data_IF_284143500327
#
_entry.id   IF_284143500327
#
_cell.length_a   1.000
_cell.length_b   1.000
_cell.length_c   1.000
_cell.angle_alpha   90.00
_cell.angle_beta   90.00
_cell.angle_gamma   90.00
#
_symmetry.space_group_name_H-M   'P 1'
#
loop_
_entity.id
_entity.type
_entity.pdbx_description
1 polymer ?
#
# COMPACT_ATOMS: atom_id res chain seq x y z
N UNK A 1 1.22 13.23 -6.26
CA UNK A 1 -0.32 12.86 -6.74
C UNK A 1 -0.66 12.60 -5.27
N UNK A 2 -0.24 12.18 -4.54
CA UNK A 2 -0.66 12.31 -2.67
C UNK A 2 -1.31 13.79 -2.25
N UNK A 3 -0.19 14.81 -3.21
CA UNK A 3 0.71 15.55 -2.27
C UNK A 3 -0.57 16.99 -2.70
N UNK A 4 -1.14 16.32 -3.83
CA UNK A 4 -2.30 17.69 -4.31
C UNK A 4 -3.55 17.69 -4.08
N UNK A 5 -3.70 16.09 -3.00
CA UNK A 5 -4.97 16.15 -2.99
C UNK A 5 -5.43 15.98 -1.33
N UNK A 6 -3.80 15.73 -0.62
CA UNK A 6 -4.24 15.78 0.92
C UNK A 6 -2.64 16.69 1.24
N UNK A 7 -2.86 17.99 1.27
CA UNK A 7 -1.66 18.30 1.50
C UNK A 7 -1.22 18.79 3.26
N UNK A 8 0.34 18.66 2.82
CA UNK A 8 0.74 18.21 4.74
C UNK A 8 0.88 19.72 5.09
N UNK A 9 0.04 19.69 6.75
CA UNK A 9 -0.41 20.53 7.50
C UNK A 9 0.56 20.47 8.55
N UNK A 10 1.01 21.81 9.30
CA UNK A 10 1.36 21.61 10.54
C UNK A 10 0.09 21.39 11.55
N UNK A 11 0.28 20.67 12.36
CA UNK A 11 -0.73 20.82 13.73
C UNK A 11 -0.58 21.84 14.06
N UNK A 12 -1.74 22.49 14.61
CA UNK A 12 -2.21 23.55 15.52
C UNK A 12 -3.05 23.11 16.41
N UNK A 13 -3.00 23.40 17.74
CA UNK A 13 -4.19 22.78 18.84
C UNK A 13 -5.04 23.87 18.89
N UNK A 14 -4.94 25.12 18.74
CA UNK A 14 -5.94 26.71 18.41
C UNK A 14 -6.49 26.09 17.14
N UNK A 15 -6.66 25.26 15.99
CA UNK A 15 -7.59 25.13 15.02
C UNK A 15 -8.01 24.44 15.05
N UNK A 16 -7.27 23.47 15.67
CA UNK A 16 -8.08 21.90 15.63
C UNK A 16 -8.40 20.78 16.33
N UNK A 17 -9.37 20.98 18.00
CA UNK A 17 -9.47 21.12 19.21
C UNK A 17 -10.61 19.59 19.13
N UNK A 18 -10.72 19.58 18.18
CA UNK A 18 -11.19 17.95 17.99
C UNK A 18 -10.84 16.60 17.50
N UNK A 19 -9.42 16.80 16.88
CA UNK A 19 -8.76 15.67 16.61
C UNK A 19 -7.54 15.89 17.20
N UNK A 20 -7.32 14.87 18.11
CA UNK A 20 -5.86 15.18 19.12
C UNK A 20 -5.56 13.80 18.76
N UNK A 21 -5.38 13.11 18.85
CA UNK A 21 -4.32 11.94 17.99
C UNK A 21 -4.40 11.17 16.61
N UNK A 22 -3.26 10.13 16.56
CA UNK A 22 -2.89 9.57 15.52
C UNK A 22 -3.44 8.08 15.90
N UNK A 23 -4.52 7.33 15.15
CA UNK A 23 -4.64 6.10 15.42
C UNK A 23 -4.16 5.17 14.73
N UNK A 24 -2.84 5.71 14.07
CA UNK A 24 -1.99 4.42 13.43
C UNK A 24 -0.38 4.54 14.59
N UNK A 25 -0.46 5.27 15.24
CA UNK A 25 1.19 5.09 15.93
C UNK A 25 -0.05 5.36 17.70
N UNK A 26 -0.84 5.52 17.71
CA UNK A 26 -1.48 5.66 19.04
C UNK A 26 -1.33 7.35 19.82
N UNK A 27 -0.45 7.95 19.49
CA UNK A 27 -0.02 8.97 20.02
C UNK A 27 -0.69 10.30 19.53
N UNK A 28 -0.85 11.49 20.83
CA UNK A 28 -1.77 12.40 20.56
C UNK A 28 -0.29 13.56 19.57
N UNK A 29 -1.18 14.39 18.56
CA UNK A 29 -0.59 15.48 17.82
C UNK A 29 0.62 16.12 18.55
N UNK A 30 1.17 17.07 18.17
CA UNK A 30 2.13 17.62 19.25
C UNK A 30 2.17 19.20 18.35
N UNK A 31 1.91 20.13 18.45
CA UNK A 31 2.37 21.44 17.81
C UNK A 31 3.25 21.30 17.20
N UNK A 32 3.33 21.76 15.65
CA UNK A 32 4.21 22.01 14.48
C UNK A 32 4.03 20.71 14.37
N UNK A 33 3.88 19.38 14.65
CA UNK A 33 4.18 18.17 13.78
C UNK A 33 3.14 18.12 12.68
N UNK A 34 3.78 17.42 11.30
CA UNK A 34 3.25 17.02 10.58
C UNK A 34 2.32 16.13 9.83
N UNK A 35 1.09 16.95 9.97
CA UNK A 35 -0.40 15.77 9.72
C UNK A 35 -0.98 15.79 8.52
N UNK A 36 -1.52 14.92 7.72
CA UNK A 36 -2.18 14.57 6.59
C UNK A 36 -3.80 14.40 6.88
N UNK A 37 -4.85 15.45 6.53
CA UNK A 37 -6.08 15.22 6.41
C UNK A 37 -6.37 14.93 5.26
N UNK A 38 -7.08 12.86 5.23
CA UNK A 38 -7.65 12.54 3.79
C UNK A 38 -8.73 13.04 3.46
N UNK A 39 -9.24 12.54 2.32
CA UNK A 39 -10.78 13.33 1.96
C UNK A 39 -12.09 12.39 2.78
N UNK A 40 -11.63 11.49 3.26
CA UNK A 40 -12.51 10.62 3.86
C UNK A 40 -12.45 11.50 5.94
N UNK A 41 -11.63 12.84 5.84
CA UNK A 41 -11.75 13.34 6.74
C UNK A 41 -11.00 13.12 7.93
N UNK A 42 -10.77 11.88 7.74
CA UNK A 42 -9.72 11.22 8.84
C UNK A 42 -8.21 11.89 8.93
N UNK A 43 -7.48 12.13 10.08
CA UNK A 43 -5.87 12.83 10.37
C UNK A 43 -5.24 11.87 10.61
N UNK A 44 -3.79 11.88 10.13
CA UNK A 44 -2.63 11.59 10.70
C UNK A 44 -1.47 12.14 10.62
N UNK A 45 -0.35 11.19 11.40
CA UNK A 45 1.03 11.58 11.03
C UNK A 45 1.12 11.57 9.84
N UNK A 46 1.95 12.60 8.77
CA UNK A 46 2.76 12.41 7.31
C UNK A 46 3.42 10.93 7.72
N UNK A 47 4.55 10.53 8.38
CA UNK A 47 5.32 9.77 8.27
C UNK A 47 4.08 8.20 8.80
N UNK A 48 3.23 8.27 10.04
CA UNK A 48 2.50 6.95 10.08
C UNK A 48 1.64 6.97 8.34
N UNK A 49 0.86 7.73 7.83
CA UNK A 49 0.13 7.96 6.87
C UNK A 49 1.16 7.15 5.72
N UNK A 50 1.81 7.73 5.35
CA UNK A 50 2.87 7.18 4.97
C UNK A 50 3.46 5.65 4.61
N UNK A 51 3.67 5.86 5.68
CA UNK A 51 4.39 4.15 5.74
C UNK A 51 3.37 2.86 5.61
N UNK A 52 2.06 3.92 5.91
CA UNK A 52 0.77 2.75 6.05
C UNK A 52 0.56 2.42 3.92
N UNK A 53 0.69 3.68 3.53
CA UNK A 53 0.51 3.42 2.00
C UNK A 53 1.90 2.83 1.09
N UNK A 54 3.09 2.80 1.41
CA UNK A 54 3.72 1.60 1.50
C UNK A 54 3.90 0.33 1.33
N UNK A 55 3.23 0.39 2.36
CA UNK A 55 2.44 -1.29 2.48
C UNK A 55 1.21 -1.58 1.88
N UNK A 56 0.78 -1.32 0.47
CA UNK A 56 -0.09 -1.78 -0.74
C UNK A 56 -1.56 -1.33 0.19
N UNK A 57 -1.75 -0.75 0.56
CA UNK A 57 -3.29 -0.84 1.51
C UNK A 57 -3.86 0.19 1.02
N UNK A 58 -3.14 1.48 0.44
CA UNK A 58 -3.51 2.27 -0.23
C UNK A 58 -4.77 3.12 -0.09
N UNK A 59 -5.25 3.12 1.09
CA UNK A 59 -6.71 3.36 2.07
C UNK A 59 -6.63 3.72 3.29
N UNK A 60 -7.71 4.60 3.50
CA UNK A 60 -7.78 4.99 5.32
C UNK A 60 -7.62 3.80 6.72
N UNK A 61 -6.77 4.17 7.09
CA UNK A 61 -6.34 3.00 8.19
C UNK A 61 -7.70 2.90 9.03
N UNK A 62 -8.29 4.05 9.32
CA UNK A 62 -9.67 3.92 10.48
C UNK A 62 -11.26 3.09 9.37
N UNK A 63 -11.38 3.90 7.73
CA UNK A 63 -12.62 3.42 6.86
C UNK A 63 -12.60 2.55 5.83
N UNK A 64 -11.06 2.47 5.73
CA UNK A 64 -10.81 1.50 4.66
C UNK A 64 -11.08 2.24 2.95
N UNK A 65 -11.39 3.59 2.92
CA UNK A 65 -11.67 4.25 1.92
C UNK A 65 -10.52 4.40 0.75
N UNK A 66 -10.42 4.09 -0.11
CA UNK A 66 -9.17 5.02 -0.57
C UNK A 66 -8.76 6.35 -0.95
N UNK A 67 -7.73 5.99 -0.67
CA UNK A 67 -6.47 7.56 -0.84
C UNK A 67 -6.09 8.11 -1.85
N UNK A 68 -6.03 7.06 -2.78
CA UNK A 68 -5.68 7.23 -4.38
C UNK A 68 -6.72 6.67 -5.14
N UNK A 69 -6.98 7.74 -6.71
CA UNK A 69 -7.72 6.75 -7.19
C UNK A 69 -7.99 5.73 -7.68
N UNK A 70 -8.83 4.55 -7.71
CA UNK A 70 -8.87 3.44 -8.17
C UNK A 70 -7.82 2.97 -9.28
N UNK A 71 -8.19 3.65 -10.26
CA UNK A 71 -7.42 2.86 -11.53
C UNK A 71 -5.87 3.37 -11.23
N UNK A 72 -5.26 4.19 -10.39
CA UNK A 72 -3.97 4.12 -10.01
C UNK A 72 -3.55 3.25 -8.78
N UNK A 73 -4.81 2.71 -8.35
CA UNK A 73 -4.78 1.39 -7.34
C UNK A 73 -4.54 -0.19 -7.95
N UNK A 74 -5.72 -0.11 -8.99
CA UNK A 74 -5.55 -1.49 -9.99
C UNK A 74 -4.09 -1.16 -10.63
N UNK A 75 -3.42 -0.43 -11.07
CA UNK A 75 -2.34 -0.31 -12.15
C UNK A 75 -1.37 -0.80 -10.99
N UNK A 76 -1.41 -0.14 -9.56
CA UNK A 76 0.05 -0.56 -8.45
C UNK A 76 0.00 -1.93 -8.21
N UNK A 77 -1.29 -2.41 -8.06
CA UNK A 77 -1.30 -3.92 -7.85
C UNK A 77 -0.89 -5.00 -9.25
N UNK A 78 -1.29 -4.29 -10.26
CA UNK A 78 -0.77 -5.41 -10.83
C UNK A 78 0.67 -5.02 -11.33
N UNK A 79 1.56 -4.55 -11.09
CA UNK A 79 2.71 -4.29 -11.47
C UNK A 79 3.33 -5.14 -9.92
N UNK A 80 2.70 -4.83 -8.98
CA UNK A 80 3.16 -6.34 -8.10
C UNK A 80 3.22 -6.97 -7.92
N UNK A 81 2.04 -7.82 -8.80
CA UNK A 81 1.82 -9.16 -9.04
C UNK A 81 2.59 -9.51 -10.29
N UNK A 82 3.19 -8.53 -10.93
CA UNK A 82 4.34 -8.87 -12.29
C UNK A 82 5.87 -9.25 -11.98
N UNK A 83 5.80 -8.38 -10.59
CA UNK A 83 7.53 -8.32 -9.56
C UNK A 83 7.66 -9.58 -8.89
N UNK A 84 6.20 -10.14 -8.30
CA UNK A 84 6.52 -11.20 -7.27
C UNK A 84 6.46 -12.39 -7.95
N UNK A 85 6.16 -12.56 -9.58
CA UNK A 85 6.97 -13.66 -9.79
C UNK A 85 8.50 -13.19 -10.41
N UNK A 86 9.30 -13.50 -9.76
CA UNK A 86 10.69 -13.44 -9.48
C UNK A 86 10.87 -15.21 -10.03
N UNK A 87 11.60 -15.40 -11.50
CA UNK A 87 11.91 -17.00 -12.05
C UNK A 87 12.60 -17.69 -10.96
N UNK A 88 12.28 -18.26 -10.38
CA UNK A 88 13.07 -19.44 -9.81
C UNK A 88 12.51 -20.90 -10.82
N UNK A 89 13.51 -21.05 -11.18
CA UNK A 89 13.74 -21.80 -12.68
C UNK A 89 12.94 -22.57 -12.91
N UNK A 90 12.52 -23.50 -11.67
CA UNK A 90 11.57 -25.29 -12.07
C UNK A 90 10.32 -25.47 -12.33
N UNK A 91 9.45 -24.40 -12.11
CA UNK A 91 7.92 -24.44 -12.11
C UNK A 91 8.00 -23.93 -14.37
N UNK A 92 8.76 -23.00 -14.49
CA UNK A 92 8.52 -22.95 -15.87
C UNK A 92 9.22 -24.05 -16.38
N UNK A 93 10.60 -24.92 -16.03
CA UNK A 93 10.75 -25.95 -17.10
C UNK A 93 9.63 -27.14 -16.43
N UNK A 94 8.58 -26.94 -15.79
CA UNK A 94 7.70 -28.20 -15.49
C UNK A 94 6.78 -27.58 -16.87
N UNK A 95 6.31 -26.49 -17.29
CA UNK A 95 5.15 -25.94 -18.24
C UNK A 95 6.13 -25.77 -19.99
N UNK A 96 7.44 -25.89 -19.90
CA UNK A 96 8.12 -26.16 -21.32
C UNK A 96 8.28 -27.23 -21.65
N UNK A 97 8.12 -28.33 -20.58
CA UNK A 97 8.32 -29.91 -20.70
C UNK A 97 7.03 -30.51 -21.23
N UNK A 98 6.00 -29.69 -20.27
CA UNK A 98 4.51 -30.37 -21.18
C UNK A 98 4.33 -29.51 -22.85
N UNK A 99 5.03 -28.72 -23.07
CA UNK A 99 4.62 -27.90 -24.97
C UNK A 99 5.78 -29.15 -25.64
N UNK A 100 6.70 -29.85 -24.95
CA UNK A 100 7.33 -30.90 -25.54
C UNK A 100 6.95 -32.00 -25.96
N UNK A 101 5.77 -31.84 -25.98
CA UNK A 101 4.85 -33.50 -25.68
C UNK A 101 5.66 -34.43 -26.49
N UNK A 102 5.93 -35.50 -26.35
CA UNK A 102 6.64 -37.35 -26.89
C UNK A 102 6.82 -37.96 -25.33
N UNK A 103 6.83 -38.80 -25.03
CA UNK A 103 7.14 -39.99 -24.71
C UNK A 103 7.93 -40.52 -23.00
N UNK A 104 7.14 -40.72 -22.11
CA UNK A 104 6.94 -41.96 -21.07
C UNK A 104 8.66 -42.21 -21.28
N UNK A 105 9.34 -42.33 -20.30
CA UNK A 105 10.12 -43.87 -19.65
C UNK A 105 10.69 -43.68 -18.59
N UNK A 106 10.82 -44.11 -17.70
CA UNK A 106 11.65 -44.92 -16.81
C UNK A 106 12.56 -44.06 -16.20
N UNK A 107 13.26 -44.12 -14.58
CA UNK A 107 12.54 -45.06 -13.28
C UNK A 107 12.46 -44.94 -12.06
N UNK A 108 11.91 -45.15 -11.44
CA UNK A 108 12.23 -44.91 -9.66
C UNK A 108 13.63 -45.79 -9.32
N UNK A 109 13.83 -45.27 -8.17
CA UNK A 109 14.87 -45.71 -6.80
C UNK A 109 13.80 -45.46 -5.70
#
# INVERSE_FOLDING_TARGET
MVEEKSPTIRYSSELRPDSIECSVCLSKFKEGEKIRELQCKHEFHKDCLDKWLQHDWATCPLCRRLVLPEEIVIRRRQLQSEQEYDGSDEELIFLLSALHGSNLHRLFV
#
